data_IF_028069626535
#
_entry.id   IF_028069626535
#
_cell.length_a   1.000
_cell.length_b   1.000
_cell.length_c   1.000
_cell.angle_alpha   90.00
_cell.angle_beta   90.00
_cell.angle_gamma   90.00
#
_symmetry.space_group_name_H-M   'P 1'
#
loop_
_entity.id
_entity.type
_entity.pdbx_description
1 polymer ?
#
# COMPACT_ATOMS: atom_id res chain seq x y z
N UNK A 1 38.65 5.68 7.83
CA UNK A 1 37.81 5.94 7.28
C UNK A 1 36.86 6.91 8.57
N UNK A 2 36.36 7.99 8.51
CA UNK A 2 35.45 8.36 9.76
C UNK A 2 34.08 8.01 9.64
N UNK A 3 33.42 7.95 10.55
CA UNK A 3 32.00 7.60 10.18
C UNK A 3 31.41 8.35 9.17
N UNK A 4 31.80 9.84 8.98
CA UNK A 4 31.38 11.17 8.07
C UNK A 4 31.58 10.94 6.68
N UNK A 5 32.57 10.30 6.59
CA UNK A 5 32.93 9.67 5.06
C UNK A 5 32.05 8.19 4.89
N UNK A 6 31.76 7.77 5.89
CA UNK A 6 31.10 6.35 5.33
C UNK A 6 29.29 6.98 5.40
N UNK A 7 29.18 7.79 5.54
CA UNK A 7 27.54 8.18 5.74
C UNK A 7 27.23 9.20 4.74
N UNK A 8 28.69 9.97 3.61
CA UNK A 8 27.95 10.43 2.47
C UNK A 8 28.76 9.48 1.91
N UNK A 9 29.28 8.76 1.54
CA UNK A 9 29.46 7.50 0.56
C UNK A 9 28.43 6.70 0.48
N UNK A 10 27.30 6.60 1.69
CA UNK A 10 26.26 5.71 1.39
C UNK A 10 25.44 6.82 0.91
N UNK A 11 24.77 7.61 0.67
CA UNK A 11 23.97 8.58 0.36
C UNK A 11 24.49 8.86 -1.17
N UNK A 12 25.56 8.89 -1.15
CA UNK A 12 26.33 9.00 -2.78
C UNK A 12 25.68 7.79 -3.49
N UNK A 13 25.85 6.63 -3.12
CA UNK A 13 25.54 4.87 -3.74
C UNK A 13 23.78 5.04 -3.36
N UNK A 14 22.95 5.67 -2.67
CA UNK A 14 21.69 5.65 -2.56
C UNK A 14 21.27 6.29 -3.75
N UNK A 15 21.55 7.61 -4.17
CA UNK A 15 21.07 8.36 -5.09
C UNK A 15 21.69 7.77 -6.52
N UNK A 16 22.95 7.24 -6.82
CA UNK A 16 23.04 6.79 -7.81
C UNK A 16 22.29 5.26 -8.06
N UNK A 17 21.54 4.56 -7.20
CA UNK A 17 21.20 3.37 -7.59
C UNK A 17 19.35 4.08 -7.97
N UNK A 18 18.84 4.81 -7.21
CA UNK A 18 17.63 5.40 -7.56
C UNK A 18 17.82 6.06 -8.87
N UNK A 19 18.96 7.03 -9.58
CA UNK A 19 19.34 7.06 -10.97
C UNK A 19 18.93 6.18 -12.08
N UNK A 20 19.98 5.10 -11.45
CA UNK A 20 19.84 3.75 -12.68
C UNK A 20 18.42 3.05 -12.30
N UNK A 21 17.87 3.64 -11.80
CA UNK A 21 16.65 2.08 -11.44
C UNK A 21 16.94 1.02 -11.20
N UNK A 22 17.54 0.62 -11.11
CA UNK A 22 18.06 -0.93 -10.28
C UNK A 22 17.13 -1.25 -9.03
N UNK A 23 16.71 -0.15 -8.48
CA UNK A 23 15.46 -0.87 -7.62
C UNK A 23 13.98 -0.32 -8.04
N UNK A 24 13.00 -2.10 -8.62
CA UNK A 24 12.67 -1.80 -8.74
C UNK A 24 11.02 -1.78 -7.51
N UNK A 25 10.82 -0.64 -7.46
CA UNK A 25 9.77 -0.30 -6.20
C UNK A 25 8.06 -0.58 -6.48
N UNK A 26 8.08 -2.03 -6.25
CA UNK A 26 6.52 -2.59 -6.65
C UNK A 26 5.73 -1.99 -5.21
N UNK A 27 4.58 -1.16 -6.23
CA UNK A 27 3.75 -0.73 -5.10
C UNK A 27 2.68 -1.96 -5.04
N UNK A 28 2.30 -2.07 -3.51
CA UNK A 28 1.24 -3.13 -3.10
C UNK A 28 0.19 -2.83 -3.34
N UNK A 29 -1.16 -3.87 -2.56
CA UNK A 29 -2.11 -3.62 -2.38
C UNK A 29 -2.77 -2.74 -1.58
N UNK A 30 -3.01 -1.78 -1.56
CA UNK A 30 -4.10 -0.62 -0.29
C UNK A 30 -4.85 -1.64 0.59
N UNK A 31 -5.06 -1.57 1.41
CA UNK A 31 -6.53 -2.03 2.77
C UNK A 31 -7.27 -0.43 2.79
N UNK A 32 -8.33 -0.94 2.59
CA UNK A 32 -9.63 0.03 2.88
C UNK A 32 -10.51 -0.54 4.03
N UNK A 33 -10.77 0.26 5.02
CA UNK A 33 -11.56 -0.44 5.95
C UNK A 33 -12.99 0.30 5.94
N UNK A 34 -14.24 -0.88 5.65
CA UNK A 34 -15.08 -0.20 4.98
C UNK A 34 -16.09 -1.13 6.06
N UNK A 35 -17.08 -0.10 6.34
CA UNK A 35 -18.34 -0.44 7.25
C UNK A 35 -19.80 -1.18 6.48
N UNK A 36 -19.96 -2.81 6.44
CA UNK A 36 -21.34 -3.07 5.75
C UNK A 36 -22.77 -2.30 5.68
N UNK A 37 -22.56 -1.31 4.79
CA UNK A 37 -24.36 -0.64 4.49
C UNK A 37 -25.65 -1.79 5.64
N UNK A 38 -25.31 -3.48 5.06
CA UNK A 38 -26.78 -3.90 5.85
C UNK A 38 -26.41 -4.20 7.34
N UNK A 39 -25.04 -4.80 7.83
CA UNK A 39 -25.17 -5.75 9.23
C UNK A 39 -24.55 -5.19 9.75
N UNK A 40 -23.67 -3.25 9.53
CA UNK A 40 -22.87 -2.69 10.34
C UNK A 40 -21.36 -3.16 10.48
N UNK A 41 -21.05 -4.19 10.21
CA UNK A 41 -19.80 -5.03 10.48
C UNK A 41 -18.64 -4.63 9.94
N UNK A 42 -17.15 -4.01 10.42
CA UNK A 42 -16.47 -3.86 9.99
C UNK A 42 -15.69 -4.67 8.69
N UNK A 43 -15.34 -3.93 7.71
CA UNK A 43 -14.76 -5.32 6.38
C UNK A 43 -13.11 -4.76 6.50
N UNK A 44 -12.44 -5.57 6.12
CA UNK A 44 -11.06 -5.04 5.76
C UNK A 44 -11.11 -5.67 3.78
N UNK A 45 -10.92 -4.66 3.22
CA UNK A 45 -11.05 -5.08 1.76
C UNK A 45 -9.41 -4.65 0.89
N UNK A 46 -9.11 -5.57 0.57
CA UNK A 46 -7.74 -5.21 -0.14
C UNK A 46 -7.97 -4.56 -1.65
N UNK A 47 -7.58 -3.52 -1.97
CA UNK A 47 -7.54 -2.89 -3.27
C UNK A 47 -6.13 -2.77 -3.69
N UNK A 48 -6.76 -2.49 -5.11
CA UNK A 48 -5.10 -2.25 -5.85
C UNK A 48 -5.05 -0.58 -5.65
N UNK A 49 -3.34 -0.24 -6.01
CA UNK A 49 -3.16 1.27 -5.69
C UNK A 49 -4.31 1.59 -6.36
N UNK A 50 -4.89 3.45 -6.07
CA UNK A 50 -5.71 4.17 -6.82
C UNK A 50 -7.25 3.57 -6.77
N UNK A 51 -7.64 2.72 -6.47
CA UNK A 51 -9.29 2.17 -6.17
C UNK A 51 -9.22 2.52 -5.21
N UNK A 52 -10.07 3.58 -4.97
CA UNK A 52 -11.38 3.73 -3.70
C UNK A 52 -12.38 3.19 -3.56
N UNK A 53 -13.24 2.65 -5.32
CA UNK A 53 -14.67 2.08 -4.86
C UNK A 53 -14.33 0.42 -5.41
N UNK A 54 -14.39 -0.54 -4.96
CA UNK A 54 -13.83 -1.98 -4.91
C UNK A 54 -15.12 -2.66 -4.59
N UNK A 55 -15.61 -3.29 -5.15
CA UNK A 55 -16.54 -4.58 -4.95
C UNK A 55 -16.22 -5.42 -3.76
N UNK A 56 -17.06 -5.97 -2.63
CA UNK A 56 -17.07 -6.52 -1.48
C UNK A 56 -18.21 -7.43 -0.88
N UNK A 57 -18.05 -8.97 -1.18
CA UNK A 57 -19.32 -9.41 -0.44
C UNK A 57 -18.65 -8.59 1.28
N UNK A 58 -19.30 -8.63 2.48
CA UNK A 58 -19.71 -8.45 3.84
C UNK A 58 -19.05 -9.94 4.20
N UNK A 59 -18.29 -9.82 5.10
CA UNK A 59 -18.13 -11.16 5.61
C UNK A 59 -18.63 -11.49 6.44
N UNK A 60 -19.29 -11.06 7.31
CA UNK A 60 -20.62 -11.76 8.38
C UNK A 60 -21.37 -11.43 7.57
N UNK A 61 -22.47 -11.10 6.77
CA UNK A 61 -23.64 -10.97 6.13
C UNK A 61 -23.64 -11.87 4.82
N UNK A 62 -22.60 -11.78 3.62
CA UNK A 62 -22.89 -12.23 2.55
C UNK A 62 -22.81 -10.54 1.76
N UNK A 63 -23.25 -10.18 2.23
CA UNK A 63 -24.24 -9.05 1.23
C UNK A 63 -23.14 -8.12 0.05
N UNK A 64 -23.31 -8.13 -0.60
CA UNK A 64 -22.33 -7.28 -1.98
C UNK A 64 -22.62 -5.82 -1.95
N UNK A 65 -21.24 -5.31 -1.80
CA UNK A 65 -21.89 -3.76 -1.98
C UNK A 65 -20.05 -3.01 -2.28
N UNK A 66 -20.21 -2.01 -2.15
CA UNK A 66 -18.83 -1.28 -2.91
C UNK A 66 -18.54 -0.29 -1.77
N UNK A 67 -16.87 -0.54 -1.39
CA UNK A 67 -16.42 1.22 -0.88
C UNK A 67 -16.60 2.20 -1.45
N UNK A 68 -16.76 3.45 -0.78
CA UNK A 68 -17.12 4.58 -0.95
C UNK A 68 -15.73 5.70 -1.66
#
# INVERSE_FOLDING_TARGET
MSKQSLREEAERLIRESMEKKSIVVKQGTTRIEAVCGKCGAPNRVQAEKGQSRVKFACKNCGHQQETL
#
